data_IF_004514113857
#
_entry.id   IF_004514113857
#
_cell.length_a   1.000
_cell.length_b   1.000
_cell.length_c   1.000
_cell.angle_alpha   90.00
_cell.angle_beta   90.00
_cell.angle_gamma   90.00
#
_symmetry.space_group_name_H-M   'P 1'
#
loop_
_entity.id
_entity.type
_entity.pdbx_description
1 polymer ?
#
# COMPACT_ATOMS: atom_id res chain seq x y z
N UNK A 1 12.76 23.19 7.18
CA UNK A 1 12.03 23.28 6.10
C UNK A 1 11.95 21.48 6.02
N UNK A 2 11.41 20.60 6.69
CA UNK A 2 11.27 19.70 6.23
C UNK A 2 9.60 18.86 6.40
N UNK A 3 8.98 19.90 6.75
CA UNK A 3 7.54 19.34 7.31
C UNK A 3 6.80 19.37 6.12
N UNK A 4 7.04 20.13 4.92
CA UNK A 4 6.49 20.15 3.93
C UNK A 4 6.21 18.84 3.12
N UNK A 5 7.19 17.68 2.89
CA UNK A 5 7.49 16.93 2.52
C UNK A 5 7.04 15.75 2.58
N UNK A 6 6.76 16.11 3.89
CA UNK A 6 5.32 14.74 4.95
C UNK A 6 4.24 14.43 4.69
N UNK A 7 3.82 15.99 4.02
CA UNK A 7 2.00 15.92 3.46
C UNK A 7 1.96 15.77 2.25
N UNK A 8 3.08 15.52 1.14
CA UNK A 8 3.10 15.15 0.01
C UNK A 8 3.10 13.34 0.28
N UNK A 9 3.72 13.02 1.18
CA UNK A 9 3.90 11.89 1.10
C UNK A 9 2.96 11.16 1.79
N UNK A 10 2.53 11.89 2.72
CA UNK A 10 0.89 11.69 3.27
C UNK A 10 -0.26 11.54 2.60
N UNK A 11 -0.60 12.02 1.02
CA UNK A 11 -1.30 12.14 0.01
C UNK A 11 -1.26 11.04 -0.62
N UNK A 12 0.07 10.68 -1.24
CA UNK A 12 0.15 9.71 -1.90
C UNK A 12 0.56 8.17 -0.90
N UNK A 13 0.84 8.12 -0.02
CA UNK A 13 0.37 6.74 0.78
C UNK A 13 -1.19 6.54 0.76
N UNK A 14 -1.71 7.15 0.86
CA UNK A 14 -3.11 7.22 1.06
C UNK A 14 -3.80 6.55 -0.05
N UNK A 15 -3.35 6.48 -1.32
CA UNK A 15 -4.21 6.34 -2.47
C UNK A 15 -3.81 5.23 -3.56
N UNK A 16 -2.92 4.13 -2.88
CA UNK A 16 -2.38 3.64 -3.94
C UNK A 16 -1.94 2.06 -3.20
N UNK A 17 -1.70 1.84 -1.91
CA UNK A 17 -1.64 0.37 -1.09
C UNK A 17 -3.16 -0.15 -1.14
N UNK A 18 -2.92 -1.61 -2.03
CA UNK A 18 -4.30 -2.30 -0.55
C UNK A 18 -3.15 -2.51 1.06
N UNK A 19 -4.08 -1.06 1.67
CA UNK A 19 -3.92 -0.48 2.90
C UNK A 19 -3.64 -2.12 3.93
N UNK A 20 -2.05 -2.02 3.37
CA UNK A 20 -1.29 -2.55 4.69
C UNK A 20 -0.53 -1.53 5.62
N UNK A 21 -1.42 -0.68 5.88
CA UNK A 21 -0.37 0.34 7.02
C UNK A 21 -1.17 1.97 6.84
N UNK A 22 -1.92 2.27 7.45
CA UNK A 22 -2.41 3.84 7.18
C UNK A 22 -2.18 4.95 7.90
N UNK A 23 -1.87 6.07 7.37
CA UNK A 23 -1.69 7.45 7.75
C UNK A 23 -2.82 7.58 8.09
N UNK A 24 -3.11 8.85 8.98
CA UNK A 24 -4.01 9.28 10.16
C UNK A 24 -5.21 10.16 9.34
N UNK A 25 -6.34 9.63 9.17
CA UNK A 25 -7.32 10.59 9.44
C UNK A 25 -8.58 10.12 8.27
N UNK A 26 -9.43 8.84 8.95
CA UNK A 26 -10.37 9.11 10.08
C UNK A 26 -9.87 7.61 11.05
N UNK A 27 -9.66 8.30 11.85
CA UNK A 27 -9.43 7.01 13.16
C UNK A 27 -10.68 6.45 13.36
N UNK A 28 -11.49 5.99 12.33
CA UNK A 28 -12.55 4.44 12.95
C UNK A 28 -12.00 4.00 13.90
N UNK A 29 -11.61 4.04 15.04
CA UNK A 29 -10.89 3.50 16.23
C UNK A 29 -11.16 1.88 15.94
N UNK A 30 -10.54 1.21 16.65
CA UNK A 30 -10.34 -0.39 16.30
C UNK A 30 -11.80 -0.58 16.91
N UNK A 31 -12.30 -0.06 17.36
CA UNK A 31 -14.15 -0.46 17.93
C UNK A 31 -14.82 -0.01 17.00
N UNK A 32 -15.00 0.94 16.30
CA UNK A 32 -15.87 1.57 15.56
C UNK A 32 -15.48 0.56 13.64
N UNK A 33 -14.58 0.35 13.85
CA UNK A 33 -14.66 -0.78 12.65
C UNK A 33 -14.82 -2.33 13.03
N UNK A 34 -14.61 -3.01 14.21
CA UNK A 34 -15.28 -3.54 14.36
C UNK A 34 -17.00 -4.25 14.95
N UNK A 35 -17.33 -2.32 15.31
CA UNK A 35 -18.74 -2.26 14.99
C UNK A 35 -19.09 -2.42 13.43
N UNK A 36 -19.02 -2.04 12.69
CA UNK A 36 -19.25 -2.18 11.35
C UNK A 36 -19.15 -3.55 10.73
N UNK A 37 -18.75 -4.60 11.08
CA UNK A 37 -18.32 -5.88 10.17
C UNK A 37 -19.31 -6.41 10.80
N UNK A 38 -19.79 -7.53 9.91
CA UNK A 38 -21.24 -8.24 9.74
C UNK A 38 -21.00 -10.22 11.05
N UNK A 39 -21.85 -10.01 11.37
CA UNK A 39 -21.49 -11.08 12.32
C UNK A 39 -20.58 -12.49 11.64
N UNK A 40 -21.02 -12.90 10.25
CA UNK A 40 -20.03 -13.46 9.50
C UNK A 40 -18.85 -13.40 9.30
N UNK A 41 -18.40 -11.53 9.37
CA UNK A 41 -17.43 -11.47 9.18
C UNK A 41 -16.44 -10.97 10.44
N UNK A 42 -17.32 -11.02 11.89
CA UNK A 42 -16.76 -10.97 12.58
C UNK A 42 -16.00 -12.89 13.13
N UNK A 43 -17.31 -13.75 13.00
CA UNK A 43 -16.62 -14.64 13.04
C UNK A 43 -15.52 -15.17 12.17
N UNK A 44 -15.22 -14.76 11.15
CA UNK A 44 -14.46 -15.06 10.13
C UNK A 44 -13.17 -15.01 11.22
N UNK A 45 -12.91 -13.26 11.48
CA UNK A 45 -11.67 -12.83 12.32
C UNK A 45 -11.63 -13.79 13.11
N UNK A 46 -12.68 -14.54 14.29
CA UNK A 46 -12.23 -15.01 15.60
C UNK A 46 -11.68 -16.50 15.39
N UNK A 47 -12.27 -16.88 14.05
CA UNK A 47 -12.25 -18.24 13.71
C UNK A 47 -10.14 -18.28 13.32
N UNK A 48 -10.15 -17.07 12.70
CA UNK A 48 -8.28 -17.11 12.32
C UNK A 48 -7.50 -16.70 13.49
N UNK A 49 -8.03 -15.98 14.12
CA UNK A 49 -7.80 -15.64 15.97
C UNK A 49 -7.10 -16.93 16.33
N UNK A 50 -8.08 -17.25 16.33
CA UNK A 50 -8.42 -18.82 16.98
C UNK A 50 -7.41 -19.49 16.55
N UNK A 51 -7.34 -19.79 15.39
CA UNK A 51 -6.34 -20.34 14.45
C UNK A 51 -4.82 -20.03 14.79
N UNK A 52 -4.53 -18.89 14.76
CA UNK A 52 -3.38 -18.17 15.16
C UNK A 52 -2.74 -18.46 16.44
N UNK A 53 -3.61 -18.34 17.12
CA UNK A 53 -3.17 -18.56 18.79
C UNK A 53 -3.00 -20.21 19.09
N UNK A 54 -3.80 -20.54 18.11
CA UNK A 54 -3.76 -22.70 18.42
C UNK A 54 -2.20 -22.75 17.49
N UNK A 55 -1.43 -21.85 16.83
CA UNK A 55 -0.12 -22.17 15.69
C UNK A 55 1.15 -21.65 16.98
N UNK A 56 0.58 -20.87 17.61
CA UNK A 56 1.00 -19.93 18.55
C UNK A 56 1.55 -21.07 20.07
N UNK A 57 0.25 -21.21 20.44
CA UNK A 57 0.73 -22.40 21.45
C UNK A 57 1.60 -24.06 21.18
N UNK A 58 1.31 -24.00 19.59
CA UNK A 58 2.06 -25.32 19.70
C UNK A 58 3.78 -24.97 19.07
N UNK A 59 3.64 -23.84 18.61
CA UNK A 59 5.52 -23.18 18.22
C UNK A 59 5.68 -23.07 19.81
N UNK A 60 5.07 -22.55 20.55
CA UNK A 60 5.77 -22.55 22.12
C UNK A 60 6.05 -23.52 23.05
N UNK A 61 5.47 -24.81 22.19
CA UNK A 61 5.40 -26.07 22.76
C UNK A 61 6.71 -27.12 22.15
N UNK A 62 7.03 -26.23 21.23
CA UNK A 62 7.56 -27.13 20.14
C UNK A 62 9.42 -26.55 20.47
N UNK A 63 9.49 -25.08 20.99
CA UNK A 63 11.08 -24.39 20.76
C UNK A 63 11.95 -25.27 22.23
N UNK A 64 12.84 -25.38 21.84
CA UNK A 64 13.53 -26.27 22.84
C UNK A 64 14.26 -24.85 24.08
N UNK A 65 14.36 -25.64 25.09
CA UNK A 65 15.24 -24.67 26.69
C UNK A 65 15.66 -23.78 25.93
N UNK A 66 16.62 -23.98 25.52
CA UNK A 66 17.51 -22.78 24.73
C UNK A 66 17.18 -21.82 23.95
N UNK A 67 16.27 -22.13 23.16
CA UNK A 67 15.06 -20.93 22.36
C UNK A 67 14.15 -20.43 23.19
N UNK A 68 13.74 -20.98 24.01
CA UNK A 68 12.70 -20.86 25.18
C UNK A 68 13.59 -19.66 26.16
N UNK A 69 14.77 -19.80 26.49
CA UNK A 69 15.50 -18.63 27.07
C UNK A 69 15.86 -17.61 26.60
N UNK A 70 16.41 -18.04 25.04
CA UNK A 70 16.49 -16.43 24.35
C UNK A 70 14.83 -16.07 23.98
N UNK A 71 14.32 -16.96 23.94
CA UNK A 71 12.72 -15.54 23.93
C UNK A 71 12.23 -14.65 25.22
N UNK A 72 12.62 -15.82 26.67
CA UNK A 72 12.12 -14.58 27.40
C UNK A 72 12.95 -13.29 27.84
N UNK A 73 14.24 -13.39 27.28
CA UNK A 73 15.56 -12.13 27.36
C UNK A 73 15.08 -11.08 26.51
N UNK A 74 14.12 -11.21 25.00
CA UNK A 74 13.56 -10.31 24.50
C UNK A 74 13.07 -9.41 25.14
N UNK A 75 12.42 -8.34 24.75
CA UNK A 75 11.50 -7.26 25.15
C UNK A 75 10.07 -7.77 24.91
N UNK A 76 8.93 -7.60 25.00
CA UNK A 76 7.58 -7.84 25.02
C UNK A 76 7.61 -7.53 23.32
N UNK A 77 8.23 -6.03 23.13
CA UNK A 77 8.01 -5.85 21.77
C UNK A 77 8.18 -6.79 20.63
N UNK A 78 9.80 -7.29 20.73
CA UNK A 78 10.48 -8.07 19.93
C UNK A 78 9.81 -9.78 20.05
N UNK A 79 9.57 -10.37 21.08
CA UNK A 79 8.66 -11.55 21.25
C UNK A 79 7.37 -11.82 20.50
N UNK A 80 6.34 -10.36 20.45
CA UNK A 80 5.37 -10.25 19.40
C UNK A 80 5.95 -10.35 18.21
N UNK A 81 6.82 -9.53 17.88
CA UNK A 81 7.34 -9.31 16.58
C UNK A 81 8.42 -11.11 16.00
N UNK A 82 8.74 -11.63 16.69
CA UNK A 82 9.32 -13.00 16.82
C UNK A 82 7.97 -13.83 16.24
N UNK A 83 6.95 -14.16 17.07
CA UNK A 83 5.85 -14.92 17.59
C UNK A 83 4.52 -14.49 16.09
N UNK A 84 4.52 -13.64 16.02
CA UNK A 84 4.44 -13.54 14.41
C UNK A 84 4.48 -13.55 13.42
N UNK A 85 5.92 -13.55 13.14
CA UNK A 85 6.89 -13.73 12.13
C UNK A 85 6.81 -14.93 12.08
N UNK A 86 7.07 -16.05 12.91
CA UNK A 86 7.20 -17.34 13.10
C UNK A 86 6.10 -17.96 12.76
N UNK A 87 4.74 -17.59 13.51
CA UNK A 87 3.70 -18.41 13.48
C UNK A 87 2.90 -18.03 12.06
N UNK A 88 3.23 -16.66 11.03
CA UNK A 88 3.34 -16.66 9.90
C UNK A 88 3.51 -17.69 8.72
N UNK A 89 4.96 -17.76 9.31
CA UNK A 89 5.48 -18.68 8.27
C UNK A 89 5.20 -19.88 8.26
N UNK A 90 4.85 -20.75 9.55
CA UNK A 90 4.34 -22.10 9.57
C UNK A 90 2.84 -22.20 8.62
N UNK A 91 1.96 -20.78 9.15
CA UNK A 91 1.11 -20.66 8.37
C UNK A 91 0.61 -20.56 6.65
N UNK A 92 1.58 -20.03 6.10
CA UNK A 92 1.87 -20.24 4.49
C UNK A 92 2.14 -21.05 4.57
N UNK A 93 3.27 -22.02 4.93
CA UNK A 93 3.14 -23.78 4.83
C UNK A 93 2.46 -24.65 4.72
N UNK A 94 1.31 -24.17 5.78
CA UNK A 94 0.34 -24.90 5.83
C UNK A 94 -1.10 -25.00 4.64
N UNK A 95 -1.74 -26.03 5.00
CA UNK A 95 -3.27 -25.86 3.83
C UNK A 95 -4.35 -25.52 4.72
N UNK A 96 -3.86 -24.80 5.65
CA UNK A 96 -5.08 -24.26 7.32
C UNK A 96 -4.59 -22.46 7.20
N UNK A 97 -4.71 -22.12 5.67
CA UNK A 97 -3.87 -20.65 5.63
C UNK A 97 -5.33 -20.27 5.15
N UNK A 98 -5.85 -18.82 6.28
CA UNK A 98 -7.38 -18.53 6.09
C UNK A 98 -7.60 -17.82 4.92
N UNK A 99 -8.46 -17.70 3.83
CA UNK A 99 -8.32 -16.94 2.56
C UNK A 99 -8.36 -15.17 3.31
N UNK A 100 -7.63 -14.55 2.01
CA UNK A 100 -7.33 -13.24 1.98
C UNK A 100 -9.02 -12.67 2.87
N UNK A 101 -8.69 -11.48 3.97
CA UNK A 101 -10.31 -10.98 3.75
C UNK A 101 -10.57 -10.62 2.57
N UNK A 102 -11.63 -10.36 2.23
CA UNK A 102 -12.44 -9.91 0.50
C UNK A 102 -11.89 -8.93 0.63
N UNK A 103 -11.57 -8.36 -0.53
CA UNK A 103 -10.82 -7.09 -0.71
C UNK A 103 -11.92 -5.72 -0.39
N UNK A 104 -12.01 -4.78 0.71
CA UNK A 104 -12.57 -4.12 0.64
C UNK A 104 -13.59 -3.72 -0.31
N UNK A 105 -15.66 -4.65 -0.30
CA UNK A 105 -16.02 -4.42 -1.32
C UNK A 105 -15.79 -3.40 -1.95
N UNK A 106 -15.82 -3.01 -3.50
CA UNK A 106 -16.19 -1.79 -4.09
C UNK A 106 -17.42 -0.36 -3.64
N UNK A 107 -18.59 -1.65 -3.37
CA UNK A 107 -19.45 -0.95 -2.74
C UNK A 107 -19.39 -0.30 -1.09
N UNK A 108 -18.45 -0.77 -0.55
CA UNK A 108 -17.93 -0.44 0.81
C UNK A 108 -17.32 0.92 0.43
N UNK A 109 -16.58 1.33 -0.79
CA UNK A 109 -15.98 2.52 -0.68
C UNK A 109 -16.43 3.29 -1.62
N UNK A 110 -17.60 2.85 -2.39
CA UNK A 110 -18.70 4.13 -3.12
C UNK A 110 -18.68 5.39 -2.17
N UNK A 111 -18.92 5.66 -1.00
CA UNK A 111 -19.12 6.25 -0.30
C UNK A 111 -18.70 7.40 -0.54
N UNK A 112 -17.09 6.73 -0.02
CA UNK A 112 -16.13 7.62 0.25
C UNK A 112 -15.72 8.40 -1.17
N UNK A 113 -15.89 7.64 -2.44
CA UNK A 113 -15.42 7.89 -3.87
C UNK A 113 -16.23 8.83 -3.77
N UNK A 114 -17.38 9.00 -4.11
CA UNK A 114 -18.78 9.88 -4.14
C UNK A 114 -18.76 11.29 -3.19
N UNK A 115 -17.88 11.02 -2.16
CA UNK A 115 -18.04 12.42 -1.09
C UNK A 115 -16.28 12.62 -1.73
N UNK A 116 -15.56 12.57 -1.92
CA UNK A 116 -14.36 13.09 -2.42
C UNK A 116 -14.72 13.87 -3.50
N UNK A 117 -15.68 13.07 -4.75
CA UNK A 117 -15.85 13.91 -6.20
C UNK A 117 -16.89 15.28 -5.84
N UNK A 118 -17.82 15.09 -4.70
CA UNK A 118 -18.59 16.26 -4.31
C UNK A 118 -17.32 17.49 -3.37
N UNK A 119 -16.20 16.78 -3.27
CA UNK A 119 -15.45 17.67 -2.45
C UNK A 119 -14.45 18.32 -3.50
N UNK A 120 -13.99 17.73 -4.93
CA UNK A 120 -13.67 18.12 -5.90
C UNK A 120 -14.45 18.91 -6.72
N UNK A 121 -15.53 18.83 -6.98
CA UNK A 121 -16.50 19.84 -7.09
C UNK A 121 -16.57 21.44 -5.87
N UNK A 122 -16.94 20.91 -5.26
CA UNK A 122 -16.62 22.51 -4.02
C UNK A 122 -15.23 23.28 -4.36
N UNK A 123 -14.38 22.46 -4.85
CA UNK A 123 -12.85 22.64 -4.89
C UNK A 123 -12.24 23.49 -6.17
N UNK A 124 -13.78 23.46 -6.91
CA UNK A 124 -13.79 23.62 -8.49
C UNK A 124 -12.62 23.14 -9.08
N UNK A 125 -12.46 21.75 -8.92
CA UNK A 125 -11.99 20.33 -9.60
C UNK A 125 -12.96 19.78 -10.75
N UNK A 126 -13.89 20.19 -10.12
CA UNK A 126 -15.35 19.29 -11.40
C UNK A 126 -16.47 20.85 -12.11
N UNK A 127 -16.63 20.44 -12.89
CA UNK A 127 -17.71 21.21 -13.27
C UNK A 127 -18.99 21.08 -12.98
N UNK A 128 -19.54 21.43 -13.25
CA UNK A 128 -21.58 21.04 -12.04
C UNK A 128 -21.72 20.00 -13.21
N UNK A 129 -21.94 19.82 -14.64
CA UNK A 129 -22.12 18.82 -15.74
C UNK A 129 -21.97 17.40 -14.99
N UNK A 130 -20.43 17.73 -15.11
CA UNK A 130 -20.12 16.68 -14.84
C UNK A 130 -19.97 16.04 -13.15
N UNK A 131 -20.22 17.27 -12.20
CA UNK A 131 -20.59 16.50 -10.96
C UNK A 131 -21.95 15.85 -10.99
N UNK A 132 -22.82 16.24 -11.46
CA UNK A 132 -24.23 15.72 -11.83
C UNK A 132 -24.43 14.35 -12.53
N UNK A 133 -23.62 14.13 -13.28
CA UNK A 133 -23.48 12.87 -13.91
C UNK A 133 -22.95 12.09 -13.20
N UNK A 134 -21.65 12.31 -12.40
CA UNK A 134 -20.61 11.75 -11.56
C UNK A 134 -22.04 10.66 -10.44
N UNK A 135 -22.82 11.23 -9.99
CA UNK A 135 -23.35 10.67 -9.26
C UNK A 135 -24.59 9.31 -9.78
N UNK A 136 -24.65 9.31 -10.65
CA UNK A 136 -25.21 8.09 -11.71
C UNK A 136 -24.18 7.46 -12.42
N UNK A 137 -23.29 7.44 -12.58
CA UNK A 137 -22.05 6.92 -13.66
C UNK A 137 -21.86 5.64 -11.98
N UNK A 138 -21.06 4.57 -12.91
CA UNK A 138 -20.37 3.74 -12.58
C UNK A 138 -19.65 3.83 -11.15
N UNK A 139 -19.16 2.84 -10.00
CA UNK A 139 -18.43 3.33 -8.99
C UNK A 139 -16.81 3.22 -9.73
N UNK A 140 -16.88 2.45 -10.64
CA UNK A 140 -15.17 2.10 -11.15
C UNK A 140 -15.13 3.66 -12.26
N UNK A 141 -16.26 4.10 -13.12
CA UNK A 141 -15.98 5.35 -13.58
C UNK A 141 -15.63 6.44 -12.45
N UNK A 142 -16.30 6.56 -11.62
CA UNK A 142 -16.30 7.68 -10.48
C UNK A 142 -15.11 7.49 -9.77
N UNK A 143 -14.33 6.13 -9.51
CA UNK A 143 -13.08 6.10 -9.13
C UNK A 143 -11.78 6.73 -10.59
N UNK A 144 -12.28 6.64 -11.34
CA UNK A 144 -11.09 6.29 -12.54
C UNK A 144 -11.34 8.15 -12.82
N UNK A 145 -12.34 8.96 -13.06
CA UNK A 145 -12.42 10.05 -12.49
C UNK A 145 -11.51 10.93 -11.34
N UNK A 146 -11.71 10.31 -10.51
CA UNK A 146 -11.11 10.90 -9.02
C UNK A 146 -9.79 10.76 -8.87
N UNK A 147 -9.60 9.65 -9.54
CA UNK A 147 -7.89 9.40 -9.72
C UNK A 147 -6.89 10.16 -10.40
N UNK A 148 -8.09 10.90 -11.60
CA UNK A 148 -7.34 11.58 -12.79
C UNK A 148 -7.71 13.15 -12.08
N UNK A 149 -8.26 13.63 -11.27
CA UNK A 149 -8.14 14.66 -9.88
C UNK A 149 -6.97 14.96 -9.26
N UNK A 150 -7.06 13.92 -8.62
CA UNK A 150 -5.91 13.30 -8.08
C UNK A 150 -4.69 13.26 -8.28
N UNK A 151 -4.03 13.04 -9.40
CA UNK A 151 -3.24 12.99 -10.44
C UNK A 151 -2.92 14.35 -10.40
N UNK A 152 -3.73 15.23 -10.86
CA UNK A 152 -3.67 16.64 -11.01
C UNK A 152 -2.89 17.47 -10.06
N UNK A 153 -3.72 17.23 -9.07
CA UNK A 153 -3.77 17.49 -7.52
C UNK A 153 -2.29 17.68 -7.02
N UNK A 154 -1.61 16.15 -7.32
CA UNK A 154 -0.76 15.94 -6.66
C UNK A 154 0.81 16.56 -7.54
N UNK A 155 0.60 16.69 -9.36
CA UNK A 155 1.31 17.63 -9.65
C UNK A 155 1.56 18.99 -9.60
N UNK A 156 0.34 19.82 -9.51
CA UNK A 156 0.53 20.95 -9.29
C UNK A 156 1.18 21.36 -7.79
N UNK A 157 1.14 21.05 -6.86
CA UNK A 157 1.91 20.50 -5.24
C UNK A 157 2.82 20.06 -5.20
N UNK A 158 3.09 19.25 -6.78
CA UNK A 158 4.41 18.81 -6.37
C UNK A 158 5.71 19.67 -7.07
N UNK A 159 5.16 20.13 -8.25
CA UNK A 159 5.72 21.89 -8.82
C UNK A 159 6.08 22.61 -7.67
N UNK A 160 5.07 23.24 -6.88
CA UNK A 160 5.47 24.23 -6.09
C UNK A 160 6.03 23.93 -4.87
N UNK A 161 5.60 22.67 -4.63
CA UNK A 161 6.73 22.10 -3.18
C UNK A 161 8.21 22.01 -3.39
N UNK A 162 8.26 21.51 -5.01
CA UNK A 162 9.85 21.10 -5.17
C UNK A 162 10.15 19.42 -5.04
N UNK A 163 8.85 18.52 -5.03
CA UNK A 163 9.38 17.17 -5.00
C UNK A 163 9.69 16.56 -6.08
N UNK A 164 9.89 16.90 -7.37
CA UNK A 164 10.80 16.29 -8.01
C UNK A 164 12.40 16.80 -8.15
N UNK A 165 12.79 17.90 -7.60
CA UNK A 165 13.84 18.24 -6.91
C UNK A 165 14.52 16.96 -5.74
N UNK A 166 13.36 17.52 -4.69
CA UNK A 166 13.62 15.89 -3.59
C UNK A 166 13.69 14.87 -4.13
N UNK A 167 13.75 14.05 -5.22
CA UNK A 167 13.52 12.91 -5.05
C UNK A 167 14.45 12.69 -6.54
N UNK A 168 15.31 13.41 -6.61
CA UNK A 168 16.57 13.48 -7.62
C UNK A 168 15.83 13.18 -9.44
N UNK A 169 14.78 12.92 -9.87
CA UNK A 169 13.89 13.16 -11.10
C UNK A 169 14.14 13.93 -11.72
N UNK A 170 14.72 13.51 -12.98
CA UNK A 170 14.96 14.46 -14.27
C UNK A 170 13.95 14.83 -14.85
N UNK A 171 13.92 15.81 -15.92
CA UNK A 171 12.81 16.53 -16.89
C UNK A 171 12.15 15.30 -17.88
N UNK A 172 13.21 14.64 -18.18
CA UNK A 172 12.91 13.56 -18.81
C UNK A 172 11.82 12.45 -18.67
N UNK A 173 12.55 12.07 -17.18
CA UNK A 173 11.47 11.03 -15.86
C UNK A 173 10.13 11.52 -15.56
N UNK A 174 10.12 13.06 -15.58
CA UNK A 174 8.99 13.98 -15.04
C UNK A 174 7.91 14.05 -16.30
N UNK A 175 8.06 14.34 -17.57
CA UNK A 175 7.53 13.89 -18.27
C UNK A 175 6.89 12.66 -18.81
N UNK A 176 7.70 11.89 -19.00
CA UNK A 176 7.29 10.46 -18.81
C UNK A 176 5.84 10.02 -17.42
N UNK A 177 6.59 10.18 -16.35
CA UNK A 177 5.39 9.76 -15.53
C UNK A 177 4.36 10.77 -15.27
N UNK A 178 4.29 12.42 -15.96
CA UNK A 178 2.86 13.46 -16.07
C UNK A 178 2.11 12.44 -16.92
N UNK A 179 2.60 12.23 -18.34
CA UNK A 179 1.78 11.62 -19.54
C UNK A 179 1.32 9.95 -19.11
N UNK A 180 1.52 9.28 -17.98
CA UNK A 180 1.00 8.21 -17.42
C UNK A 180 -0.17 8.13 -17.06
N UNK A 181 -1.30 7.40 -17.08
CA UNK A 181 -2.49 7.19 -16.84
C UNK A 181 -2.34 7.06 -15.17
N UNK A 182 -3.64 7.96 -14.39
CA UNK A 182 -3.59 7.81 -13.65
C UNK A 182 -3.34 7.08 -12.19
N UNK A 183 -3.91 5.73 -12.47
CA UNK A 183 -3.50 4.40 -11.74
C UNK A 183 -2.19 4.34 -12.00
N UNK A 184 -1.32 4.13 -13.51
CA UNK A 184 0.24 3.84 -13.35
C UNK A 184 0.74 5.04 -12.99
N UNK A 185 0.66 6.49 -13.15
CA UNK A 185 1.61 7.39 -12.29
C UNK A 185 1.40 7.14 -10.67
N UNK A 186 0.64 7.01 -9.85
CA UNK A 186 0.84 6.81 -8.40
C UNK A 186 1.28 5.47 -8.52
N UNK A 187 1.45 4.20 -9.12
CA UNK A 187 1.78 2.70 -9.06
C UNK A 187 3.62 3.39 -8.77
N UNK A 188 4.26 4.36 -9.57
CA UNK A 188 5.36 4.91 -9.98
C UNK A 188 6.21 5.45 -8.85
N UNK A 189 4.48 6.63 -8.43
CA UNK A 189 5.09 7.39 -7.35
C UNK A 189 5.53 6.35 -6.17
N UNK A 190 4.62 5.77 -5.75
CA UNK A 190 4.50 5.05 -4.47
C UNK A 190 6.11 4.04 -4.72
N UNK A 191 6.50 3.81 -5.74
CA UNK A 191 7.35 3.11 -6.19
C UNK A 191 9.05 4.04 -5.67
N UNK A 192 8.90 5.16 -5.93
CA UNK A 192 9.69 6.38 -5.75
C UNK A 192 10.42 6.58 -4.53
N UNK A 193 9.11 7.00 -3.69
CA UNK A 193 8.81 7.33 -2.02
C UNK A 193 8.65 6.23 -1.41
N UNK A 194 8.94 4.87 -1.82
CA UNK A 194 9.64 3.86 -1.18
C UNK A 194 10.85 3.24 -1.31
N UNK A 195 11.80 4.05 -1.88
CA UNK A 195 13.60 3.97 -2.28
C UNK A 195 13.51 2.63 -3.30
N UNK A 196 12.12 1.71 -3.72
CA UNK A 196 12.38 0.48 -4.51
C UNK A 196 12.58 1.47 -6.30
N UNK A 197 12.73 2.35 -6.44
CA UNK A 197 12.99 3.13 -7.74
C UNK A 197 14.54 2.87 -8.07
N UNK A 198 15.21 3.17 -6.86
CA UNK A 198 16.70 3.38 -6.30
C UNK A 198 17.39 1.66 -6.91
N UNK A 199 16.77 0.67 -6.96
CA UNK A 199 17.20 -0.40 -6.73
C UNK A 199 17.64 -0.94 -8.11
N UNK A 200 16.75 -0.39 -9.22
CA UNK A 200 16.60 -0.48 -10.78
C UNK A 200 16.94 -0.03 -11.48
N UNK A 201 17.45 0.98 -10.79
CA UNK A 201 18.35 2.12 -12.31
C UNK A 201 20.18 1.51 -12.55
N UNK A 202 20.47 0.83 -11.13
CA UNK A 202 21.66 1.01 -11.33
C UNK A 202 21.62 -0.30 -11.95
N UNK A 203 21.03 -1.69 -12.27
CA UNK A 203 21.01 -2.53 -12.84
C UNK A 203 21.08 -2.90 -14.19
N UNK A 204 20.67 -2.05 -15.02
CA UNK A 204 20.32 -2.20 -16.18
C UNK A 204 21.45 -1.70 -17.27
N UNK A 205 22.26 -0.93 -16.87
CA UNK A 205 23.32 0.15 -17.43
C UNK A 205 24.42 -1.39 -16.96
N UNK A 206 24.81 -1.63 -15.92
CA UNK A 206 25.78 -3.03 -16.01
C UNK A 206 25.21 -4.66 -16.75
N UNK A 207 24.09 -4.45 -17.41
CA UNK A 207 24.21 -5.90 -17.93
C UNK A 207 23.97 -5.53 -19.40
N UNK A 208 24.10 -4.47 -19.75
CA UNK A 208 24.71 -3.82 -21.45
C UNK A 208 25.93 -3.82 -21.75
N UNK A 209 27.05 -3.95 -20.70
CA UNK A 209 28.40 -3.64 -20.31
C UNK A 209 29.17 -4.80 -20.47
N UNK A 210 28.16 -6.06 -20.67
CA UNK A 210 28.70 -7.40 -20.63
C UNK A 210 28.96 -8.06 -22.34
N UNK A 211 29.51 -7.16 -22.87
CA UNK A 211 29.78 -8.31 -24.27
C UNK A 211 29.69 -9.22 -24.16
N UNK A 212 29.82 -9.87 -25.50
CA UNK A 212 29.15 -11.34 -25.50
C UNK A 212 30.35 -12.09 -25.03
N UNK A 213 30.27 -13.04 -23.86
CA UNK A 213 31.34 -14.35 -23.44
C UNK A 213 31.41 -15.13 -24.84
N UNK A 214 32.67 -14.75 -25.47
CA UNK A 214 33.64 -15.92 -25.92
C UNK A 214 33.28 -17.57 -25.54
N UNK A 215 32.58 -18.24 -25.98
CA UNK A 215 32.77 -19.68 -26.20
C UNK A 215 33.70 -19.90 -26.66
N UNK A 216 34.39 -20.66 -24.92
CA UNK A 216 35.75 -21.00 -25.52
C UNK A 216 35.64 -22.72 -25.08
N UNK A 217 35.08 -23.44 -27.05
CA UNK A 217 34.92 -24.32 -27.14
C UNK A 217 36.55 -24.64 -27.83
N UNK A 218 37.46 -25.47 -27.13
CA UNK A 218 38.74 -26.33 -27.35
C UNK A 218 39.27 -26.52 -26.10
N UNK A 219 39.64 -27.96 -25.99
CA UNK A 219 39.52 -29.16 -26.65
C UNK A 219 39.54 -30.00 -24.98
#
# INVERSE_FOLDING_TARGET
>A
MILATFALVALAQQELAPQSSPPHQSQVSAKQWWGQLSDEQRQEYSKRQAIFDAEREQLLAEMGAEELEKFGEMGKREQRRYMRAAVRSRMDKSVTRPPRPPHLDLRQRESRIREALRQAHVDGWLGDKTATWLEQASVEEALQVLLSIRKWQFLEKANQEGFWLAQNIDLKEKQRLVAMPAEHFFREIQRIVSGRHKMWGGQRDMRRNQGPRKSSRER
#
